data_IF_354774012530
#
_entry.id   IF_354774012530
#
_cell.length_a   1.000
_cell.length_b   1.000
_cell.length_c   1.000
_cell.angle_alpha   90.00
_cell.angle_beta   90.00
_cell.angle_gamma   90.00
#
_symmetry.space_group_name_H-M   'P 1'
#
loop_
_entity.id
_entity.type
_entity.pdbx_description
1 polymer ?
#
# COMPACT_ATOMS: atom_id res chain seq x y z
N UNK A 1 -14.59 -13.08 -0.19
CA UNK A 1 -15.40 -13.35 0.70
C UNK A 1 -15.90 -11.97 1.63
N UNK A 2 -17.19 -11.86 1.87
CA UNK A 2 -17.72 -10.83 2.21
C UNK A 2 -17.58 -10.31 3.76
N UNK A 3 -17.01 -8.91 4.24
CA UNK A 3 -16.85 -8.48 5.48
C UNK A 3 -17.65 -7.07 5.58
N UNK A 4 -18.54 -7.33 7.12
CA UNK A 4 -19.55 -6.23 7.22
C UNK A 4 -18.66 -4.57 7.43
N UNK A 5 -19.51 -3.98 7.05
CA UNK A 5 -18.71 -2.61 6.61
C UNK A 5 -17.81 -2.54 5.65
N UNK A 6 -16.86 -3.29 5.22
CA UNK A 6 -16.25 -3.26 4.08
C UNK A 6 -16.65 -4.22 2.77
N UNK A 7 -17.73 -4.69 2.58
CA UNK A 7 -17.99 -5.88 1.32
C UNK A 7 -17.16 -6.60 0.95
N UNK A 8 -17.56 -6.76 -0.07
CA UNK A 8 -16.05 -7.64 -0.83
C UNK A 8 -14.94 -7.59 -0.78
N UNK A 9 -13.68 -8.32 -0.20
CA UNK A 9 -12.71 -8.86 0.03
C UNK A 9 -12.13 -9.89 -0.32
N UNK A 10 -11.05 -9.84 -1.59
CA UNK A 10 -10.35 -11.17 -1.90
C UNK A 10 -9.70 -11.89 -0.74
N UNK A 11 -9.76 -12.96 -1.19
CA UNK A 11 -9.27 -13.85 -0.20
C UNK A 11 -8.04 -14.40 -0.17
N UNK A 12 -7.41 -15.24 -0.18
CA UNK A 12 -5.77 -15.40 -0.08
C UNK A 12 -5.70 -15.51 -1.76
N UNK A 13 -6.44 -16.73 -2.58
CA UNK A 13 -5.78 -17.70 -2.93
C UNK A 13 -6.43 -16.11 -4.30
N UNK A 14 -7.33 -15.73 -4.44
CA UNK A 14 -7.75 -14.38 -4.99
C UNK A 14 -7.03 -13.78 -5.17
N UNK A 15 -6.06 -12.94 -3.99
CA UNK A 15 -5.30 -11.99 -4.27
C UNK A 15 -3.89 -12.59 -4.78
N UNK A 16 -3.51 -13.40 -4.29
CA UNK A 16 -2.29 -14.22 -5.29
C UNK A 16 -2.31 -14.77 -6.56
N UNK A 17 -3.98 -14.83 -7.11
CA UNK A 17 -3.84 -14.87 -8.24
C UNK A 17 -3.60 -13.66 -9.10
N UNK A 18 -4.16 -12.51 -8.34
CA UNK A 18 -4.20 -10.80 -8.98
C UNK A 18 -3.13 -10.74 -9.18
N UNK A 19 -1.60 -10.64 -8.40
CA UNK A 19 -0.76 -10.73 -8.08
C UNK A 19 0.04 -10.97 -9.03
N UNK A 20 -0.08 -12.75 -9.32
CA UNK A 20 0.60 -13.60 -10.30
C UNK A 20 0.11 -12.77 -11.54
N UNK A 21 -0.79 -12.64 -12.27
CA UNK A 21 -1.48 -12.33 -13.46
C UNK A 21 -0.54 -10.54 -13.75
N UNK A 22 -0.89 -9.38 -12.56
CA UNK A 22 -0.30 -8.36 -12.99
C UNK A 22 1.04 -8.50 -13.21
N UNK A 23 1.90 -9.14 -12.41
CA UNK A 23 3.11 -10.35 -12.44
C UNK A 23 3.72 -10.20 -14.03
N UNK A 24 2.37 -11.05 -14.51
CA UNK A 24 2.72 -11.64 -16.24
C UNK A 24 3.06 -10.59 -17.23
N UNK A 25 2.35 -9.27 -16.57
CA UNK A 25 2.05 -8.46 -17.33
C UNK A 25 2.71 -7.28 -17.44
N UNK A 26 3.61 -6.94 -15.93
CA UNK A 26 4.93 -6.41 -15.63
C UNK A 26 5.45 -6.55 -14.34
N UNK A 27 6.81 -7.23 -14.98
CA UNK A 27 7.12 -8.03 -13.68
C UNK A 27 7.82 -6.68 -12.96
N UNK A 28 8.60 -7.17 -11.97
CA UNK A 28 9.31 -6.64 -11.20
C UNK A 28 9.29 -6.27 -9.49
N UNK A 29 10.26 -5.76 -8.58
CA UNK A 29 10.08 -5.57 -7.65
C UNK A 29 8.96 -5.04 -6.53
N UNK A 30 7.79 -4.39 -6.93
CA UNK A 30 6.64 -4.26 -6.93
C UNK A 30 6.15 -5.13 -5.83
N UNK A 31 6.11 -6.53 -6.60
CA UNK A 31 5.35 -7.45 -6.41
C UNK A 31 5.87 -7.84 -4.52
N UNK A 32 7.39 -8.24 -4.58
CA UNK A 32 7.87 -8.37 -3.28
C UNK A 32 7.49 -7.19 -2.23
N UNK A 33 6.93 -6.05 -2.78
CA UNK A 33 7.33 -4.72 -1.31
C UNK A 33 5.69 -5.25 -1.43
N UNK A 34 4.80 -5.40 -2.22
CA UNK A 34 3.17 -5.43 -1.58
C UNK A 34 3.13 -6.57 -0.89
N UNK A 35 3.98 -8.08 -1.54
CA UNK A 35 3.92 -9.15 0.03
C UNK A 35 4.31 -9.18 1.25
N UNK A 36 5.60 -7.83 0.81
CA UNK A 36 6.14 -7.62 2.80
C UNK A 36 4.84 -6.60 2.98
N UNK A 37 4.17 -5.75 2.85
CA UNK A 37 3.25 -5.06 2.91
C UNK A 37 2.13 -5.96 3.77
N UNK A 38 1.50 -7.12 2.93
CA UNK A 38 0.46 -7.74 2.71
C UNK A 38 0.41 -8.81 4.25
N UNK A 39 1.89 -9.40 3.96
CA UNK A 39 2.05 -10.13 5.11
C UNK A 39 2.43 -9.56 6.62
N UNK A 40 2.92 -8.18 6.68
CA UNK A 40 3.31 -7.44 7.96
C UNK A 40 1.99 -7.07 8.47
N UNK A 41 0.99 -5.92 7.57
CA UNK A 41 0.00 -5.70 8.09
C UNK A 41 -1.34 -7.38 8.46
N UNK A 42 -1.45 -7.77 7.88
CA UNK A 42 -1.47 -9.11 8.44
C UNK A 42 -1.02 -9.55 9.77
N UNK A 43 0.04 -9.60 10.00
CA UNK A 43 0.64 -9.86 11.56
C UNK A 43 -0.02 -8.95 12.72
N UNK A 44 0.35 -7.53 12.51
CA UNK A 44 0.03 -6.12 13.20
C UNK A 44 -1.49 -6.40 13.32
N UNK A 45 -2.63 -6.50 12.52
CA UNK A 45 -3.41 -6.55 12.46
C UNK A 45 -4.34 -7.26 13.29
N UNK A 46 -3.51 -8.89 13.42
CA UNK A 46 -4.50 -10.09 14.66
C UNK A 46 -3.97 -8.96 15.62
N UNK A 47 -2.91 -8.66 16.19
CA UNK A 47 -2.70 -7.83 17.76
C UNK A 47 -3.13 -6.45 17.71
N UNK A 48 -3.64 -5.93 16.77
CA UNK A 48 -4.60 -4.67 17.06
C UNK A 48 -6.22 -5.37 17.61
N UNK A 49 -6.26 -6.30 17.20
CA UNK A 49 -8.25 -6.99 17.48
C UNK A 49 -8.48 -6.39 15.60
N UNK A 50 -7.33 -6.31 14.77
CA UNK A 50 -8.25 -5.85 12.90
C UNK A 50 -8.85 -7.21 12.68
N UNK A 51 -9.40 -7.13 11.59
CA UNK A 51 -9.74 -8.24 10.72
C UNK A 51 -8.26 -8.38 9.58
N UNK A 52 -7.61 -9.27 10.06
CA UNK A 52 -6.21 -9.64 9.28
C UNK A 52 -6.58 -10.13 7.93
N UNK A 53 -7.62 -10.63 7.37
CA UNK A 53 -7.71 -10.84 6.35
C UNK A 53 -8.13 -9.65 4.86
N UNK A 54 -8.82 -8.65 6.12
CA UNK A 54 -8.73 -7.19 5.13
C UNK A 54 -7.19 -6.97 5.27
N UNK A 55 -6.96 -6.86 6.23
CA UNK A 55 -5.07 -6.20 6.21
C UNK A 55 -4.32 -6.80 5.17
N UNK A 56 -4.39 -8.22 5.00
CA UNK A 56 -3.40 -8.80 4.05
C UNK A 56 -4.05 -8.43 2.62
N UNK A 57 -5.63 -8.33 2.36
CA UNK A 57 -5.78 -7.90 0.78
C UNK A 57 -5.36 -6.96 0.47
N UNK A 58 -5.84 -5.54 1.60
CA UNK A 58 -5.20 -4.38 1.21
C UNK A 58 -4.05 -3.95 1.12
N UNK A 59 -3.23 -4.80 1.75
CA UNK A 59 -1.82 -4.39 1.99
C UNK A 59 -0.97 -4.88 0.60
N UNK A 60 -1.59 -6.32 0.31
CA UNK A 60 -1.06 -6.66 -0.82
C UNK A 60 -1.75 -6.16 -1.88
N UNK A 61 -2.95 -5.69 -2.69
CA UNK A 61 -3.05 -5.03 -3.63
C UNK A 61 -2.91 -3.25 -3.52
N UNK A 62 -2.84 -2.53 -3.11
CA UNK A 62 -2.56 -1.33 -2.80
C UNK A 62 -2.01 -0.72 -3.94
N UNK A 63 -0.64 -1.40 -4.01
CA UNK A 63 0.60 -1.18 -5.74
C UNK A 63 0.17 -2.26 -6.70
N UNK A 64 -1.65 -2.49 -6.90
CA UNK A 64 -1.65 -3.29 -8.31
C UNK A 64 -1.47 -2.72 -9.40
N UNK A 65 -1.68 -1.24 -9.68
CA UNK A 65 -1.68 -0.61 -10.57
C UNK A 65 0.03 -0.99 -11.55
N UNK A 66 1.03 -1.14 -10.60
CA UNK A 66 2.20 -1.31 -10.90
C UNK A 66 2.70 -2.73 -11.78
N UNK A 67 1.93 -3.89 -11.63
CA UNK A 67 1.75 -4.75 -12.51
C UNK A 67 1.34 -4.68 -13.93
N UNK A 68 0.62 -2.94 -14.27
CA UNK A 68 0.37 -2.82 -15.25
C UNK A 68 0.91 -1.66 -16.02
N UNK A 69 2.40 -1.81 -15.81
CA UNK A 69 3.03 -0.86 -15.94
C UNK A 69 3.29 -0.03 -15.71
N UNK A 70 1.89 0.97 -14.91
CA UNK A 70 2.00 2.09 -14.27
C UNK A 70 2.70 2.56 -13.59
N UNK A 71 3.45 4.27 -12.98
CA UNK A 71 4.07 4.30 -12.54
C UNK A 71 3.45 6.07 -11.92
N UNK A 72 3.75 6.21 -10.66
CA UNK A 72 3.45 7.46 -9.89
C UNK A 72 1.82 7.68 -9.56
N UNK A 73 0.97 8.87 -9.82
CA UNK A 73 -0.44 8.75 -9.63
C UNK A 73 -1.13 7.58 -10.56
N UNK A 74 -0.72 7.44 -11.26
CA UNK A 74 -1.42 6.52 -12.14
C UNK A 74 -1.42 4.97 -11.92
N UNK A 75 -0.07 4.44 -11.21
CA UNK A 75 -0.55 3.51 -10.59
C UNK A 75 -1.38 3.20 -9.42
N UNK A 76 -1.89 4.32 -9.23
CA UNK A 76 -2.93 4.26 -7.66
C UNK A 76 -4.27 4.18 -8.92
N UNK A 77 -4.52 5.30 -9.20
CA UNK A 77 -5.88 5.43 -10.44
C UNK A 77 -6.10 3.91 -10.73
N UNK A 78 -4.94 3.34 -11.48
CA UNK A 78 -5.16 2.26 -12.14
C UNK A 78 -5.38 0.94 -11.38
N UNK A 79 -4.65 0.87 -10.07
CA UNK A 79 -5.25 -0.35 -9.27
C UNK A 79 -6.15 0.00 -8.57
N UNK A 80 -7.04 1.02 -8.64
CA UNK A 80 -8.44 1.68 -8.13
C UNK A 80 -9.25 1.11 -9.35
N UNK A 81 -9.08 1.01 -10.32
CA UNK A 81 -10.29 1.02 -11.33
C UNK A 81 -10.10 -0.65 -11.87
N UNK A 82 -9.13 -1.13 -11.67
CA UNK A 82 -8.95 -2.99 -11.55
C UNK A 82 -10.06 -3.58 -10.21
N UNK A 83 -9.73 -3.09 -9.35
CA UNK A 83 -10.48 -3.33 -8.09
C UNK A 83 -11.80 -3.43 -7.99
N UNK A 84 -12.22 -1.83 -8.50
CA UNK A 84 -13.65 -1.51 -8.41
C UNK A 84 -14.81 -2.56 -9.32
N UNK A 85 -13.41 -2.66 -10.87
CA UNK A 85 -14.50 -3.63 -11.66
C UNK A 85 -14.34 -4.55 -11.15
N UNK A 86 -13.58 -5.63 -10.33
CA UNK A 86 -13.82 -6.97 -9.23
C UNK A 86 -14.91 -7.01 -8.23
N UNK A 87 -15.73 -5.52 -8.25
CA UNK A 87 -16.52 -5.02 -7.04
C UNK A 87 -15.83 -5.16 -5.83
N UNK A 88 -14.30 -5.08 -5.46
CA UNK A 88 -13.53 -4.67 -4.75
C UNK A 88 -13.31 -3.36 -4.02
N UNK A 89 -14.30 -2.62 -3.53
CA UNK A 89 -14.51 -1.29 -3.06
C UNK A 89 -14.09 -1.02 -2.18
N UNK A 90 -13.61 -1.90 -1.28
CA UNK A 90 -12.20 -1.47 0.33
C UNK A 90 -11.38 -1.17 -0.23
N UNK A 91 -11.07 -2.27 -1.05
CA UNK A 91 -9.67 -2.59 -1.93
C UNK A 91 -9.12 -1.30 -2.48
N UNK A 92 -10.11 -0.78 -3.55
CA UNK A 92 -9.91 0.02 -4.74
C UNK A 92 -9.58 1.41 -3.79
N UNK A 93 -10.23 1.71 -2.43
CA UNK A 93 -10.21 3.15 -1.81
C UNK A 93 -8.65 2.68 -1.44
N UNK A 94 -8.29 2.22 -0.92
CA UNK A 94 -6.50 1.75 -0.38
C UNK A 94 -6.12 1.85 -1.37
N UNK A 95 -5.69 1.43 -2.58
CA UNK A 95 -5.38 1.51 -4.03
C UNK A 95 -4.91 2.89 -4.35
N UNK A 96 -5.83 3.78 -4.22
CA UNK A 96 -6.64 5.01 -4.82
C UNK A 96 -5.96 6.04 -3.97
N UNK A 97 -6.13 5.99 -2.47
CA UNK A 97 -5.22 6.66 -1.35
C UNK A 97 -4.25 6.58 -0.72
N UNK A 98 -3.63 5.48 -0.88
CA UNK A 98 -2.40 4.80 -0.22
C UNK A 98 -1.18 5.83 -0.09
N UNK A 99 -0.76 6.50 -1.28
CA UNK A 99 -0.07 7.91 -1.66
C UNK A 99 -0.10 8.90 -1.08
N UNK A 100 -1.09 9.34 0.27
CA UNK A 100 -1.52 10.49 0.67
C UNK A 100 -1.72 10.18 1.97
N UNK A 101 -0.97 11.02 3.01
CA UNK A 101 -1.19 10.92 4.06
C UNK A 101 -2.35 11.92 4.63
N UNK A 102 -2.76 12.96 3.80
CA UNK A 102 -3.96 13.78 4.10
C UNK A 102 -5.09 13.96 2.89
N UNK A 103 -6.08 14.87 3.26
CA UNK A 103 -6.36 14.97 2.15
C UNK A 103 -6.59 15.66 0.73
N UNK A 104 -5.34 16.29 0.65
CA UNK A 104 -5.18 17.25 0.03
C UNK A 104 -3.70 16.69 -0.90
N UNK A 105 -4.00 17.22 -1.98
CA UNK A 105 -3.03 16.36 -3.14
C UNK A 105 -2.19 16.44 -3.33
N UNK A 106 -2.13 18.25 -2.66
CA UNK A 106 -0.02 18.35 -2.72
C UNK A 106 0.53 16.99 -1.41
N UNK A 107 -0.28 16.53 -0.98
CA UNK A 107 0.25 14.87 0.12
C UNK A 107 1.17 14.03 -0.56
N UNK A 108 0.93 14.24 -1.91
CA UNK A 108 1.21 13.44 -2.98
C UNK A 108 2.94 13.15 -3.33
N UNK A 109 3.60 12.29 -2.99
CA UNK A 109 5.08 12.66 -3.28
C UNK A 109 5.85 11.81 -5.41
N UNK A 110 5.43 12.25 -5.97
CA UNK A 110 5.70 11.46 -7.18
C UNK A 110 5.22 12.41 -8.02
N UNK A 111 4.90 12.17 -9.48
CA UNK A 111 4.55 12.67 -11.03
C UNK A 111 3.06 12.52 -10.42
N UNK A 112 2.16 13.45 -10.91
CA UNK A 112 0.82 13.68 -11.19
C UNK A 112 0.44 13.28 -12.79
N UNK A 113 0.69 12.33 -12.82
CA UNK A 113 1.17 11.51 -14.38
C UNK A 113 -0.38 11.12 -14.83
N UNK A 114 -1.35 12.01 -14.55
CA UNK A 114 -3.17 10.89 -14.97
C UNK A 114 -3.67 12.29 -15.66
N UNK A 115 -4.51 11.96 -16.49
CA UNK A 115 -5.52 12.66 -16.91
C UNK A 115 -6.24 14.08 -16.16
N UNK A 116 -6.41 14.95 -17.13
CA UNK A 116 -7.26 16.06 -15.62
C UNK A 116 -8.46 15.35 -15.23
N UNK A 117 -9.02 15.04 -15.66
CA UNK A 117 -10.18 14.12 -15.67
C UNK A 117 -10.24 13.44 -13.76
N UNK A 118 -9.40 12.57 -14.20
CA UNK A 118 -8.63 11.47 -12.98
C UNK A 118 -7.46 12.16 -12.12
N UNK A 119 -7.03 13.01 -12.00
CA UNK A 119 -6.89 14.00 -10.80
C UNK A 119 -8.03 14.80 -10.31
N UNK A 120 -9.17 15.53 -11.33
CA UNK A 120 -10.36 15.82 -10.55
C UNK A 120 -10.99 14.66 -9.79
N UNK A 121 -11.47 13.37 -10.15
CA UNK A 121 -11.67 12.83 -9.52
C UNK A 121 -10.80 12.35 -8.04
N UNK A 122 -9.48 12.25 -7.86
CA UNK A 122 -9.08 11.97 -6.68
C UNK A 122 -9.15 13.21 -5.96
N UNK A 123 -9.01 14.46 -6.39
CA UNK A 123 -9.48 15.20 -5.65
C UNK A 123 -10.62 15.67 -4.67
N UNK A 124 -11.92 14.71 -5.74
CA UNK A 124 -13.24 15.05 -4.67
C UNK A 124 -12.96 13.84 -3.77
N UNK A 125 -12.35 12.58 -4.25
CA UNK A 125 -12.23 11.11 -3.24
C UNK A 125 -11.52 11.73 -2.17
N UNK A 126 -10.51 12.60 -2.14
CA UNK A 126 -9.79 12.98 -1.00
C UNK A 126 -10.40 14.17 -0.50
N UNK A 127 -11.22 15.01 -0.88
CA UNK A 127 -12.07 15.77 -0.04
C UNK A 127 -13.01 14.73 1.26
N UNK A 128 -13.37 14.16 0.76
CA UNK A 128 -14.75 12.56 0.96
C UNK A 128 -14.13 11.57 2.00
N UNK A 129 -12.50 11.76 2.05
CA UNK A 129 -11.94 10.06 2.14
C UNK A 129 -11.46 10.54 4.17
N UNK A 130 -11.99 9.27 4.65
CA UNK A 130 -11.66 9.11 6.01
C UNK A 130 -10.54 8.65 5.87
N UNK A 131 -9.79 8.80 6.86
CA UNK A 131 -8.22 7.51 6.96
C UNK A 131 -8.92 6.86 8.17
N UNK A 132 -9.37 5.62 7.92
CA UNK A 132 -9.17 4.38 8.80
C UNK A 132 -8.07 4.24 9.27
N UNK A 133 -8.40 2.91 10.38
CA UNK A 133 -7.08 2.05 10.88
C UNK A 133 -5.75 1.26 9.46
N UNK A 134 -6.87 0.81 8.91
CA UNK A 134 -6.14 0.27 8.03
C UNK A 134 -5.59 0.79 6.83
N UNK A 135 -5.71 1.94 6.37
CA UNK A 135 -5.55 2.88 5.45
C UNK A 135 -4.44 3.03 6.21
N UNK A 136 -4.04 4.05 7.34
CA UNK A 136 -3.52 4.60 8.44
C UNK A 136 -2.43 3.44 8.28
N UNK A 137 -2.37 2.34 8.38
CA UNK A 137 -1.58 1.11 8.46
C UNK A 137 -0.67 0.86 7.39
N UNK A 138 -1.22 0.58 6.11
CA UNK A 138 -0.63 0.60 5.01
C UNK A 138 -0.04 1.81 4.33
N UNK A 139 -0.47 3.01 4.77
CA UNK A 139 -0.14 4.35 4.15
C UNK A 139 1.53 3.86 5.24
N UNK A 140 1.72 4.04 6.32
CA UNK A 140 2.44 3.99 7.55
C UNK A 140 3.56 2.65 6.88
N UNK A 141 3.25 1.71 6.33
CA UNK A 141 4.11 0.63 6.29
C UNK A 141 4.59 0.44 5.09
N UNK A 142 3.80 1.52 3.61
CA UNK A 142 4.47 1.72 2.76
C UNK A 142 5.60 2.44 2.68
N UNK A 143 5.28 3.28 3.90
CA UNK A 143 6.61 4.48 4.17
C UNK A 143 7.79 3.93 5.36
N UNK A 144 7.57 2.66 5.28
CA UNK A 144 8.69 2.39 6.09
C UNK A 144 9.74 1.09 5.65
N UNK A 145 8.86 0.37 4.72
CA UNK A 145 9.47 -0.44 3.83
C UNK A 145 9.36 -0.26 2.61
N UNK A 146 10.64 -0.93 1.69
CA UNK A 146 10.91 -1.14 0.45
C UNK A 146 10.77 -2.67 0.06
N UNK A 147 12.15 -3.19 -0.10
CA UNK A 147 12.05 -4.56 0.31
C UNK A 147 12.84 -5.33 1.29
N UNK A 148 12.67 -4.15 2.28
CA UNK A 148 13.26 -4.64 3.79
C UNK A 148 12.60 -3.57 4.56
N UNK A 149 12.61 -3.72 5.90
CA UNK A 149 12.09 -2.81 6.82
C UNK A 149 13.89 -1.37 6.75
N UNK A 150 13.12 -0.14 6.56
CA UNK A 150 14.32 0.76 6.47
C UNK A 150 13.71 2.13 7.68
N UNK A 151 12.21 1.91 7.56
CA UNK A 151 12.14 2.89 8.67
C UNK A 151 11.98 4.81 7.81
N UNK A 152 11.46 5.45 8.35
CA UNK A 152 11.20 6.55 8.14
C UNK A 152 12.18 7.59 7.43
N UNK A 153 13.29 7.87 7.73
CA UNK A 153 14.63 8.51 7.81
C UNK A 153 15.14 7.77 6.67
N UNK A 154 15.72 6.48 6.48
CA UNK A 154 15.90 5.76 5.27
C UNK A 154 15.19 5.67 4.37
N UNK A 155 13.76 5.47 4.58
CA UNK A 155 12.97 5.60 3.30
C UNK A 155 13.05 6.98 2.70
N UNK A 156 12.71 8.20 3.24
CA UNK A 156 12.82 9.71 2.97
C UNK A 156 14.18 9.71 2.31
N UNK A 157 15.47 9.56 2.75
CA UNK A 157 16.39 9.57 2.24
C UNK A 157 16.62 9.25 0.68
N UNK A 158 16.15 7.84 0.29
CA UNK A 158 16.16 7.25 -1.07
C UNK A 158 15.31 8.07 -1.89
N UNK A 159 14.18 8.79 -1.48
CA UNK A 159 13.54 9.54 -2.47
C UNK A 159 14.06 10.18 -3.18
N UNK A 160 15.51 11.23 -2.64
CA UNK A 160 16.51 11.81 -3.72
C UNK A 160 15.69 13.40 -4.27
N UNK A 161 14.60 13.90 -3.44
CA UNK A 161 13.75 15.07 -3.60
C UNK A 161 14.21 15.93 -2.54
N UNK A 162 14.21 17.56 -3.08
CA UNK A 162 13.88 18.67 -2.02
C UNK A 162 13.01 18.06 -0.83
N UNK A 163 13.10 18.62 0.28
CA UNK A 163 12.79 18.84 1.52
C UNK A 163 11.72 20.28 1.59
N UNK A 164 10.40 19.73 1.35
CA UNK A 164 9.37 21.18 0.96
C UNK A 164 8.93 21.02 2.71
N UNK A 165 7.86 22.49 3.28
CA UNK A 165 7.73 22.41 4.09
C UNK A 165 6.44 21.53 4.27
N UNK A 166 5.48 21.13 3.11
CA UNK A 166 4.69 20.20 3.16
C UNK A 166 5.22 18.93 3.23
N UNK A 167 6.36 18.39 3.30
CA UNK A 167 6.87 16.99 2.71
C UNK A 167 7.42 16.67 4.40
N UNK A 168 8.08 18.01 5.12
CA UNK A 168 7.76 17.85 6.74
C UNK A 168 7.06 17.60 7.61
N UNK A 169 5.57 18.18 7.04
CA UNK A 169 4.80 18.27 7.56
C UNK A 169 4.05 16.69 7.76
N UNK A 170 4.15 16.23 6.81
CA UNK A 170 4.04 14.79 6.02
C UNK A 170 5.02 13.83 6.98
N UNK A 171 5.87 13.97 6.91
CA UNK A 171 6.97 13.13 8.16
C UNK A 171 6.46 13.35 9.04
N UNK A 172 5.91 14.58 9.76
CA UNK A 172 5.32 14.75 11.32
C UNK A 172 4.38 14.23 11.31
N UNK A 173 3.33 13.90 10.56
CA UNK A 173 2.28 12.86 10.56
C UNK A 173 2.36 11.32 10.72
N UNK A 174 2.85 10.72 10.06
CA UNK A 174 3.59 9.86 10.09
C UNK A 174 4.45 9.49 10.98
N UNK A 175 5.19 9.73 11.96
CA UNK A 175 6.28 10.03 12.79
C UNK A 175 5.02 9.93 14.01
N UNK A 176 4.08 11.06 14.47
CA UNK A 176 2.61 10.54 14.91
C UNK A 176 2.18 9.22 15.05
N UNK A 177 1.97 8.81 13.68
CA UNK A 177 1.21 7.25 13.29
C UNK A 177 2.02 5.95 13.73
N UNK A 178 3.49 6.29 13.47
CA UNK A 178 4.55 5.33 13.47
C UNK A 178 4.83 4.92 15.08
N UNK A 179 4.25 6.64 15.85
CA UNK A 179 4.55 6.77 17.65
C UNK A 179 3.27 5.40 18.37
N UNK A 180 2.06 6.43 17.55
CA UNK A 180 1.33 5.52 18.39
C UNK A 180 0.46 3.98 17.67
N UNK A 181 1.12 3.80 16.54
CA UNK A 181 0.85 1.95 16.18
C UNK A 181 2.06 1.52 17.15
N UNK A 182 3.47 1.81 17.50
CA UNK A 182 4.76 1.27 18.13
C UNK A 182 3.98 1.48 19.72
N UNK A 183 3.21 2.25 20.17
CA UNK A 183 2.58 1.99 21.67
C UNK A 183 1.34 0.96 21.85
N UNK A 184 0.88 0.40 20.99
CA UNK A 184 -0.20 -0.50 20.79
C UNK A 184 0.54 -2.25 20.58
N UNK A 185 1.63 -2.23 19.92
CA UNK A 185 2.73 -3.32 19.69
C UNK A 185 3.40 -3.66 20.95
N UNK A 186 3.78 -5.25 21.30
CA UNK A 186 3.75 -5.62 21.78
C UNK A 186 5.88 -6.04 21.66
N UNK A 187 5.84 -5.63 20.39
CA UNK A 187 7.38 -5.58 19.11
C UNK A 187 7.78 -4.51 18.30
N UNK A 188 8.88 -4.22 17.85
CA UNK A 188 8.38 -3.02 17.28
C UNK A 188 8.28 -3.57 15.80
N UNK A 189 8.07 -2.59 14.60
CA UNK A 189 7.39 -2.75 13.31
C UNK A 189 8.26 -3.89 12.77
N UNK A 190 9.85 -3.95 12.51
CA UNK A 190 10.55 -4.77 12.19
C UNK A 190 10.59 -5.65 11.88
N UNK A 191 10.15 -6.37 13.10
CA UNK A 191 9.99 -7.95 13.51
C UNK A 191 8.40 -8.74 12.90
N UNK A 192 7.34 -7.92 12.77
CA UNK A 192 6.49 -8.33 11.72
C UNK A 192 6.84 -8.93 10.56
N UNK A 193 7.59 -8.39 10.16
CA UNK A 193 8.05 -8.55 8.05
C UNK A 193 8.28 -10.37 8.12
N UNK A 194 7.61 -10.61 6.62
CA UNK A 194 8.03 -11.97 6.79
C UNK A 194 9.58 -12.26 6.17
N UNK A 195 10.52 -13.37 6.41
CA UNK A 195 11.98 -13.74 6.54
C UNK A 195 11.52 -14.19 4.43
N UNK A 196 12.34 -13.42 3.91
CA UNK A 196 11.76 -14.12 2.37
C UNK A 196 12.80 -15.48 2.11
N UNK A 197 11.79 -16.16 1.51
CA UNK A 197 12.13 -17.53 1.11
C UNK A 197 12.27 -17.47 -0.53
N UNK A 198 13.36 -17.72 -0.55
CA UNK A 198 13.44 -17.40 -2.13
C UNK A 198 13.32 -18.56 -3.34
N UNK A 199 12.49 -19.50 -2.80
CA UNK A 199 11.59 -20.93 -3.35
C UNK A 199 10.14 -20.71 -3.51
N UNK A 200 9.50 -19.40 -2.30
CA UNK A 200 8.38 -19.43 -1.83
C UNK A 200 7.57 -18.22 -2.78
N UNK A 201 6.67 -18.12 -3.42
CA UNK A 201 5.76 -16.83 -3.81
C UNK A 201 6.28 -15.35 -2.69
N UNK A 202 6.41 -14.42 -3.44
CA UNK A 202 6.75 -14.03 -4.78
C UNK A 202 8.21 -14.34 -5.31
N UNK A 203 8.87 -14.45 -4.10
CA UNK A 203 10.23 -14.46 -4.68
C UNK A 203 11.20 -15.81 -6.10
N UNK A 204 10.12 -16.88 -6.12
CA UNK A 204 10.31 -17.55 -6.92
C UNK A 204 9.96 -16.93 -8.32
N UNK A 205 9.08 -15.67 -8.32
CA UNK A 205 8.34 -15.46 -9.66
C UNK A 205 10.14 -14.61 -10.17
N UNK A 206 10.23 -13.77 -9.46
CA UNK A 206 11.77 -12.81 -9.97
C UNK A 206 12.82 -14.24 -10.50
N UNK A 207 13.15 -15.63 -10.08
CA UNK A 207 14.00 -15.89 -10.20
C UNK A 207 13.75 -16.37 -11.77
N UNK A 208 12.55 -16.25 -12.58
CA UNK A 208 12.16 -16.58 -13.96
C UNK A 208 12.57 -15.18 -14.42
N UNK A 209 13.00 -14.30 -14.46
CA UNK A 209 13.03 -13.24 -15.19
C UNK A 209 13.99 -13.06 -15.36
N UNK A 210 15.46 -13.77 -15.37
CA UNK A 210 16.28 -13.43 -15.89
C UNK A 210 16.93 -13.83 -16.99
#
# INVERSE_FOLDING_TARGET
MYKEGFGNIPNKDKVRNMLDEAFKKSPGEWIIHSHIIGKTSEKIARELGLDPEIAYAVGCLHDLGKGYGYRDMAHMMEGYRILRFEAYFYPARIALGHGFVTGEISSYHGKRNVSKRDEDFIIAYLKKREIDEYEKLIILLNNLIKGRYLGLDEREALRNIAKTPEREERLKILKGWQDDLEAKLENPIKTYLPRPRSYKFPYNLLRNEK
#
